data_IF_709301333703
#
_entry.id   IF_709301333703
#
_cell.length_a   1.000
_cell.length_b   1.000
_cell.length_c   1.000
_cell.angle_alpha   90.00
_cell.angle_beta   90.00
_cell.angle_gamma   90.00
#
_symmetry.space_group_name_H-M   'P 1'
#
loop_
_entity.id
_entity.type
_entity.pdbx_description
1 polymer ?
#
# COMPACT_ATOMS: atom_id res chain seq x y z
N UNK A 1 -11.86 -3.23 6.30
CA UNK A 1 -12.94 -2.95 7.82
C UNK A 1 -13.33 -4.56 7.99
N UNK A 2 -12.77 -5.17 9.11
CA UNK A 2 -13.67 -6.39 10.09
C UNK A 2 -15.07 -6.36 9.56
N UNK A 3 -15.80 -5.45 10.16
CA UNK A 3 -17.74 -5.68 9.90
C UNK A 3 -18.33 -6.25 8.62
N UNK A 4 -17.82 -6.01 7.89
CA UNK A 4 -18.52 -6.62 6.59
C UNK A 4 -17.43 -7.43 5.55
N UNK A 5 -17.89 -8.12 4.40
CA UNK A 5 -17.22 -8.65 3.70
C UNK A 5 -17.14 -7.72 2.48
N UNK A 6 -15.64 -7.20 2.55
CA UNK A 6 -15.45 -5.83 1.76
C UNK A 6 -14.91 -6.29 0.66
N UNK A 7 -15.94 -5.41 -0.44
CA UNK A 7 -15.48 -5.83 -2.18
C UNK A 7 -13.79 -5.81 -2.43
N UNK A 8 -12.98 -4.72 -1.17
CA UNK A 8 -11.56 -4.70 -1.10
C UNK A 8 -10.42 -5.57 -0.71
N UNK A 9 -11.74 -7.22 -0.21
CA UNK A 9 -10.56 -7.75 -0.05
C UNK A 9 -9.57 -8.65 -1.73
N UNK A 10 -8.58 -8.72 -1.20
CA UNK A 10 -8.04 -9.30 -2.12
C UNK A 10 -8.75 -10.54 -3.44
N UNK A 11 -8.74 -11.58 -2.49
CA UNK A 11 -9.49 -12.89 -3.20
C UNK A 11 -11.12 -12.78 -3.82
N UNK A 12 -11.79 -11.36 -3.74
CA UNK A 12 -13.15 -11.07 -4.10
C UNK A 12 -12.62 -9.93 -5.39
N UNK A 13 -11.03 -9.56 -5.64
CA UNK A 13 -11.16 -8.74 -6.95
C UNK A 13 -11.35 -9.49 -8.23
N UNK A 14 -11.97 -8.87 -9.35
CA UNK A 14 -12.08 -9.27 -10.76
C UNK A 14 -10.24 -9.26 -11.67
N UNK A 15 -10.12 -9.77 -12.64
CA UNK A 15 -8.75 -9.97 -13.17
C UNK A 15 -8.87 -8.35 -14.06
N UNK A 16 -9.75 -8.02 -14.18
CA UNK A 16 -9.97 -6.51 -15.17
C UNK A 16 -9.87 -5.79 -14.12
N UNK A 17 -9.24 -5.52 -13.20
CA UNK A 17 -9.67 -4.07 -11.96
C UNK A 17 -7.63 -3.86 -12.01
N UNK A 18 -7.62 -2.47 -10.86
CA UNK A 18 -6.73 -1.80 -9.96
C UNK A 18 -6.79 -2.12 -9.07
N UNK A 19 -5.70 -2.94 -8.55
CA UNK A 19 -5.56 -2.72 -6.77
C UNK A 19 -4.53 -1.55 -6.39
N UNK A 20 -5.29 -0.43 -5.89
CA UNK A 20 -4.60 0.16 -5.44
C UNK A 20 -4.56 0.05 -3.56
N UNK A 21 -3.23 0.46 -2.50
CA UNK A 21 -2.86 0.13 -1.16
C UNK A 21 -3.83 1.51 -0.86
N UNK A 22 -3.63 2.61 -1.60
CA UNK A 22 -4.74 4.01 -1.04
C UNK A 22 -4.22 5.06 -2.59
N UNK A 23 -5.23 5.46 -2.87
CA UNK A 23 -4.90 7.07 -3.47
C UNK A 23 -4.28 7.84 -2.91
N UNK A 24 -4.49 9.26 -3.29
CA UNK A 24 -3.65 10.66 -2.66
C UNK A 24 -4.76 10.81 -1.68
N UNK A 25 -6.16 10.39 -1.80
CA UNK A 25 -6.97 10.95 -0.77
C UNK A 25 -7.14 10.55 0.47
N UNK A 26 -6.21 9.35 0.42
CA UNK A 26 -6.22 8.29 2.04
C UNK A 26 -4.94 8.47 2.31
N UNK A 27 -4.98 7.84 3.64
CA UNK A 27 -4.22 8.15 4.68
C UNK A 27 -3.09 7.04 4.23
N UNK A 28 -1.57 7.05 4.51
CA UNK A 28 -0.53 5.99 3.51
C UNK A 28 -1.33 4.92 4.77
N UNK A 29 -0.61 4.10 4.39
CA UNK A 29 -0.77 2.25 4.89
C UNK A 29 0.27 2.23 5.72
N UNK A 30 1.21 3.74 6.81
CA UNK A 30 1.72 2.94 7.92
C UNK A 30 0.47 3.77 8.84
N UNK A 31 0.07 5.17 8.43
CA UNK A 31 -0.86 6.01 9.37
C UNK A 31 -2.00 5.17 9.69
N UNK A 32 -2.49 4.37 8.41
CA UNK A 32 -3.67 3.43 8.56
C UNK A 32 -3.48 2.52 10.17
N UNK A 33 -1.83 2.04 10.03
CA UNK A 33 -1.49 0.73 10.68
C UNK A 33 -1.52 1.30 12.02
N UNK A 34 -1.15 2.20 12.45
CA UNK A 34 -0.87 3.26 13.56
C UNK A 34 -2.50 3.49 13.99
N UNK A 35 -3.23 3.86 13.40
CA UNK A 35 -4.29 4.91 13.72
C UNK A 35 -5.80 3.74 14.02
N UNK A 36 -5.73 2.81 13.32
CA UNK A 36 -6.63 1.87 12.53
C UNK A 36 -7.45 0.65 14.49
N UNK A 37 -8.70 0.41 14.60
CA UNK A 37 -9.10 -0.33 15.13
C UNK A 37 -8.02 -1.40 15.50
N UNK A 38 -7.85 -2.31 17.29
CA UNK A 38 -7.34 -3.38 17.46
C UNK A 38 -7.93 -4.53 16.44
N UNK A 39 -9.53 -4.29 16.42
CA UNK A 39 -9.77 -5.30 15.60
C UNK A 39 -9.26 -5.40 13.87
N UNK A 40 -9.52 -4.26 13.12
CA UNK A 40 -9.44 -4.17 11.80
C UNK A 40 -7.41 -4.71 11.82
N UNK A 41 -6.96 -4.28 12.82
CA UNK A 41 -5.18 -4.64 12.54
C UNK A 41 -4.94 -6.31 12.77
N UNK A 42 -6.23 -6.52 13.48
CA UNK A 42 -5.67 -8.40 14.18
C UNK A 42 -6.19 -8.76 12.91
N UNK A 43 -7.52 -8.64 12.16
CA UNK A 43 -7.92 -8.92 10.60
C UNK A 43 -6.70 -8.71 9.62
N UNK A 44 -6.80 -7.58 9.16
CA UNK A 44 -5.48 -7.62 8.35
C UNK A 44 -4.39 -8.46 8.66
N UNK A 45 -3.53 -8.88 10.13
CA UNK A 45 -2.72 -9.44 10.38
C UNK A 45 -2.70 -11.04 9.98
N UNK A 46 -4.34 -11.29 10.20
CA UNK A 46 -4.45 -12.90 10.15
C UNK A 46 -4.35 -12.98 8.68
N UNK A 47 -5.42 -12.13 7.79
CA UNK A 47 -5.73 -11.99 6.55
C UNK A 47 -4.54 -12.06 5.29
N UNK A 48 -3.80 -11.10 5.87
CA UNK A 48 -2.89 -10.96 4.78
C UNK A 48 -1.18 -11.43 5.28
N UNK A 49 -1.10 -12.49 6.57
CA UNK A 49 -0.38 -12.79 6.57
C UNK A 49 0.86 -11.73 7.39
N UNK A 50 0.39 -10.76 7.57
CA UNK A 50 1.41 -9.84 8.35
C UNK A 50 2.26 -10.31 9.32
N UNK A 51 3.69 -10.17 8.98
CA UNK A 51 4.65 -10.29 10.16
C UNK A 51 5.36 -8.89 10.37
N UNK A 52 6.23 -8.86 11.81
CA UNK A 52 7.16 -8.18 12.04
C UNK A 52 8.67 -8.20 10.98
N UNK A 53 8.75 -9.44 10.57
CA UNK A 53 10.43 -9.52 10.02
C UNK A 53 10.12 -8.84 8.43
N UNK A 54 9.03 -8.58 7.57
CA UNK A 54 8.38 -8.32 6.76
C UNK A 54 8.17 -6.64 6.77
N UNK A 55 7.77 -6.22 7.79
CA UNK A 55 7.11 -4.75 7.82
C UNK A 55 5.73 -5.20 7.59
N UNK A 56 4.79 -4.09 8.70
CA UNK A 56 3.59 -4.42 8.20
C UNK A 56 2.80 -3.67 6.81
N UNK A 57 3.71 -2.56 5.88
CA UNK A 57 3.60 -1.71 5.09
C UNK A 57 3.79 -2.65 4.28
N UNK A 58 4.90 -3.28 4.14
CA UNK A 58 5.35 -4.21 2.71
C UNK A 58 4.65 -5.19 2.78
N UNK A 59 3.83 -6.34 4.20
CA UNK A 59 2.87 -7.05 3.71
C UNK A 59 1.93 -6.73 3.82
N UNK A 60 1.62 -5.64 3.71
CA UNK A 60 0.30 -5.11 2.99
C UNK A 60 0.46 -4.85 1.38
N UNK A 61 1.58 -4.46 0.79
CA UNK A 61 1.66 -4.15 0.00
C UNK A 61 2.08 -5.57 -1.19
N UNK A 62 2.92 -6.54 -0.02
CA UNK A 62 2.73 -7.82 -0.87
C UNK A 62 1.36 -8.72 -1.35
N UNK A 63 -0.03 -7.93 -0.53
CA UNK A 63 -0.96 -8.76 -0.37
C UNK A 63 -1.98 -8.25 -1.77
N UNK A 64 -1.23 -6.38 -1.98
CA UNK A 64 -2.21 -6.15 -3.01
C UNK A 64 -1.17 -6.58 -4.29
N UNK A 65 0.09 -7.03 -4.30
CA UNK A 65 0.84 -7.14 -5.60
C UNK A 65 0.37 -8.82 -6.07
N UNK A 66 -0.16 -9.81 -4.64
CA UNK A 66 -0.62 -11.00 -4.76
C UNK A 66 -1.60 -11.06 -5.87
N UNK A 67 -2.25 -10.13 -5.44
CA UNK A 67 -3.57 -10.21 -6.32
C UNK A 67 -4.02 -10.46 -7.66
N UNK A 68 -4.73 -10.73 -7.96
CA UNK A 68 -5.56 -10.96 -9.40
C UNK A 68 -6.13 -10.36 -10.06
N UNK A 69 -6.05 -8.49 -9.53
CA UNK A 69 -5.49 -7.53 -10.72
C UNK A 69 -4.65 -7.49 -11.44
N UNK A 70 -5.02 -7.24 -12.89
CA UNK A 70 -4.10 -6.65 -13.81
C UNK A 70 -3.08 -5.56 -13.80
N UNK A 71 -3.69 -4.79 -12.67
CA UNK A 71 -2.35 -3.48 -12.29
C UNK A 71 -2.54 -3.11 -10.93
N UNK A 72 -1.44 -3.39 -10.01
CA UNK A 72 -1.31 -2.57 -8.56
C UNK A 72 -0.33 -1.72 -8.78
N UNK A 73 -0.80 -0.64 -8.09
CA UNK A 73 -0.30 0.63 -7.27
C UNK A 73 -0.38 0.57 -5.92
N UNK A 74 0.48 1.20 -5.81
CA UNK A 74 1.25 1.69 -4.73
C UNK A 74 1.55 2.99 -4.40
N UNK A 75 1.48 4.01 -3.11
CA UNK A 75 1.46 5.26 -3.15
C UNK A 75 2.94 5.55 -2.80
N UNK A 76 3.94 6.04 -3.23
CA UNK A 76 5.40 6.52 -2.86
C UNK A 76 5.84 6.66 -1.67
N UNK A 77 5.06 7.11 -0.66
CA UNK A 77 4.83 7.30 1.01
C UNK A 77 4.77 5.39 1.31
N UNK A 78 3.90 4.78 0.76
CA UNK A 78 3.92 3.51 1.26
C UNK A 78 5.03 2.72 0.94
N UNK A 79 5.97 3.22 -0.36
CA UNK A 79 7.14 2.39 -0.37
C UNK A 79 8.60 2.69 0.68
N UNK A 80 7.86 4.12 0.84
CA UNK A 80 8.73 4.94 1.89
C UNK A 80 8.64 4.62 3.27
N UNK A 81 7.27 3.69 3.42
CA UNK A 81 6.75 3.25 4.84
C UNK A 81 6.50 4.82 5.76
N UNK A 82 5.99 5.64 5.17
CA UNK A 82 6.11 7.21 5.68
C UNK A 82 4.80 7.34 6.21
N UNK A 83 4.25 8.05 7.24
CA UNK A 83 3.31 7.72 8.18
C UNK A 83 2.43 9.12 8.04
N UNK A 84 1.97 9.50 9.32
CA UNK A 84 0.60 10.56 8.63
C UNK A 84 1.07 11.68 7.85
N UNK A 85 2.60 12.77 8.48
CA UNK A 85 3.18 13.81 7.89
C UNK A 85 3.30 13.81 5.87
N UNK A 86 2.98 12.33 5.50
CA UNK A 86 3.35 12.24 4.42
C UNK A 86 1.82 11.96 3.39
N UNK A 87 0.33 12.16 4.10
CA UNK A 87 -0.60 12.47 3.71
C UNK A 87 -0.55 13.26 2.69
N UNK A 88 -1.21 13.02 1.24
CA UNK A 88 -1.28 13.94 -0.03
C UNK A 88 -2.11 15.00 0.32
N UNK A 89 -3.24 14.66 0.49
CA UNK A 89 -4.66 15.06 0.32
C UNK A 89 -5.65 14.89 1.67
N UNK A 90 -6.47 16.04 1.95
CA UNK A 90 -7.19 15.64 3.43
C UNK A 90 -8.58 15.94 2.80
N UNK A 91 -9.64 15.10 1.96
CA UNK A 91 -10.47 15.61 1.52
C UNK A 91 -11.61 16.11 2.13
N UNK A 92 -12.34 17.11 1.71
CA UNK A 92 -13.04 18.00 2.09
C UNK A 92 -12.59 19.19 3.31
N UNK A 93 -11.46 19.49 3.25
CA UNK A 93 -10.32 20.52 3.75
C UNK A 93 -10.23 21.48 3.02
N UNK A 94 -10.03 22.83 2.99
CA UNK A 94 -9.33 23.66 2.82
C UNK A 94 -7.79 24.19 3.24
N UNK A 95 -7.07 23.54 3.39
CA UNK A 95 -5.80 23.35 3.89
C UNK A 95 -4.77 23.94 3.43
N UNK A 96 -3.85 24.51 3.92
CA UNK A 96 -2.37 24.84 3.04
C UNK A 96 -0.97 23.52 3.13
N UNK A 97 -1.94 22.32 4.01
CA UNK A 97 -1.54 20.92 3.97
C UNK A 97 -1.78 19.99 2.68
N UNK A 98 -2.64 20.47 2.11
CA UNK A 98 -3.09 19.42 1.03
C UNK A 98 -1.77 19.51 0.24
N UNK A 99 -2.02 18.93 -1.10
CA UNK A 99 -0.83 19.21 -2.59
C UNK A 99 0.51 19.16 -1.73
N UNK A 100 0.85 19.10 -0.81
CA UNK A 100 2.34 19.65 0.03
C UNK A 100 3.36 18.52 -0.25
N UNK A 101 3.31 17.74 0.27
CA UNK A 101 4.01 16.56 0.34
C UNK A 101 5.33 16.00 -0.85
N UNK A 102 6.51 15.79 -0.48
CA UNK A 102 7.36 15.98 -1.26
C UNK A 102 8.41 15.28 -1.02
N UNK A 103 9.03 13.84 -2.27
CA UNK A 103 10.14 13.09 -1.83
C UNK A 103 11.36 13.87 -1.56
N UNK A 104 11.77 13.31 0.02
CA UNK A 104 13.38 14.20 0.32
C UNK A 104 14.53 14.09 -0.72
N UNK A 105 15.25 14.76 -1.27
CA UNK A 105 16.75 14.02 -1.90
C UNK A 105 16.97 12.77 -0.94
N UNK A 106 17.55 11.81 -1.91
CA UNK A 106 17.64 10.19 -1.47
C UNK A 106 16.49 9.40 -1.70
N UNK A 107 15.11 9.66 -1.69
CA UNK A 107 14.15 8.92 -1.83
C UNK A 107 14.35 7.68 -2.79
N UNK A 108 14.95 7.78 -4.20
CA UNK A 108 15.27 6.84 -5.24
C UNK A 108 16.65 5.98 -4.78
N UNK A 109 16.75 5.10 -3.86
CA UNK A 109 17.75 4.57 -3.39
C UNK A 109 17.85 3.45 -4.38
N UNK A 110 19.05 2.76 -4.55
CA UNK A 110 18.61 1.20 -5.17
C UNK A 110 18.75 0.19 -3.95
N UNK A 111 18.56 0.44 -3.44
CA UNK A 111 17.92 -0.26 -1.94
C UNK A 111 16.34 -0.60 -2.24
N UNK A 112 15.61 0.33 -2.24
CA UNK A 112 14.64 0.42 -2.38
C UNK A 112 13.73 0.07 -4.03
N UNK A 113 14.44 0.59 -5.00
CA UNK A 113 14.76 -0.04 -6.32
C UNK A 113 14.61 -1.85 -6.76
N UNK A 114 16.07 -2.53 -6.07
CA UNK A 114 15.90 -3.50 -5.84
C UNK A 114 15.04 -4.50 -4.76
N UNK A 115 14.06 -3.75 -3.81
CA UNK A 115 13.03 -4.41 -3.18
C UNK A 115 11.82 -4.60 -4.13
N UNK A 116 11.56 -3.30 -4.82
CA UNK A 116 10.40 -3.27 -4.97
C UNK A 116 10.53 -4.32 -6.50
N UNK A 117 11.58 -4.47 -7.22
CA UNK A 117 11.55 -5.26 -8.42
C UNK A 117 11.59 -6.62 -7.65
N UNK A 118 12.37 -7.00 -6.52
CA UNK A 118 12.12 -8.36 -6.10
C UNK A 118 10.71 -9.17 -6.08
N UNK A 119 10.18 -7.81 -5.45
CA UNK A 119 8.73 -8.65 -5.13
C UNK A 119 7.74 -8.18 -6.14
N UNK A 120 7.60 -7.38 -7.50
CA UNK A 120 7.16 -7.39 -8.71
C UNK A 120 7.56 -8.02 -9.35
N UNK A 121 8.77 -8.89 -9.16
CA UNK A 121 9.25 -10.18 -9.85
C UNK A 121 8.61 -11.31 -9.36
N UNK A 122 8.70 -11.74 -7.53
CA UNK A 122 7.88 -12.53 -7.30
C UNK A 122 6.10 -13.17 -7.07
N UNK A 123 5.96 -12.01 -7.86
CA UNK A 123 4.05 -12.03 -7.87
C UNK A 123 3.85 -11.96 -9.43
N UNK A 124 5.10 -12.00 -10.77
CA UNK A 124 4.69 -12.43 -11.60
C UNK A 124 4.65 -10.68 -12.75
N UNK A 125 4.76 -9.48 -11.73
CA UNK A 125 4.72 -8.46 -12.44
C UNK A 125 5.57 -8.09 -13.38
N UNK A 126 6.50 -8.15 -13.36
CA UNK A 126 7.62 -7.65 -14.14
C UNK A 126 7.59 -8.11 -15.67
N UNK A 127 7.92 -7.29 -16.66
CA UNK A 127 7.69 -7.22 -17.92
C UNK A 127 8.44 -8.92 -18.07
N UNK A 128 7.76 -9.12 -19.05
CA UNK A 128 8.21 -10.71 -19.82
C UNK A 128 9.13 -10.31 -20.96
N UNK A 129 10.47 -10.53 -21.06
CA UNK A 129 11.39 -10.43 -21.66
C UNK A 129 10.43 -11.43 -23.37
N UNK A 130 10.33 -10.61 -24.20
CA UNK A 130 9.84 -11.23 -25.31
C UNK A 130 10.68 -12.22 -26.30
#
# INVERSE_FOLDING_TARGET
DSREESDYLPHLYPVDSVCYTGTHDNVTLKQWFDEASKEDKAYAKAYLGLNRQEGYVWGMIRGGMSSVSKLFVAQMQDYLELGGEARMNFPGTLSGANWTWRAQPGFASDKLAKRIRKMTGLYGRLKKED
#
